data_IF_266300858200
#
_entry.id   IF_266300858200
#
_cell.length_a   1.000
_cell.length_b   1.000
_cell.length_c   1.000
_cell.angle_alpha   90.00
_cell.angle_beta   90.00
_cell.angle_gamma   90.00
#
_symmetry.space_group_name_H-M   'P 1'
#
loop_
_entity.id
_entity.type
_entity.pdbx_description
1 polymer ?
#
# COMPACT_ATOMS: atom_id res chain seq x y z
N UNK A 1 3.06 -27.59 3.72
CA UNK A 1 3.89 -26.23 2.39
C UNK A 1 2.71 -26.51 1.67
N UNK A 2 2.96 -25.45 0.62
CA UNK A 2 1.83 -24.92 -0.10
C UNK A 2 2.42 -24.13 -0.77
N UNK A 3 1.62 -23.91 -1.96
CA UNK A 3 2.02 -22.52 -3.19
C UNK A 3 0.65 -22.08 -3.75
N UNK A 4 1.19 -20.84 -3.75
CA UNK A 4 -0.15 -19.95 -4.65
C UNK A 4 0.70 -18.87 -5.56
N UNK A 5 0.22 -18.71 -6.69
CA UNK A 5 0.93 -17.51 -7.58
C UNK A 5 -0.30 -16.22 -7.83
N UNK A 6 0.47 -15.22 -7.47
CA UNK A 6 -0.39 -14.03 -7.20
C UNK A 6 0.38 -12.83 -8.32
N UNK A 7 -0.76 -12.27 -9.60
CA UNK A 7 -0.75 -11.61 -10.52
C UNK A 7 -0.49 -9.96 -9.37
N UNK A 8 0.50 -9.47 -9.87
CA UNK A 8 0.86 -8.30 -9.79
C UNK A 8 0.25 -7.21 -10.56
N UNK A 9 -1.02 -6.44 -10.39
CA UNK A 9 -2.23 -6.07 -10.94
C UNK A 9 -2.27 -4.31 -10.18
N UNK A 10 -2.99 -3.61 -10.84
CA UNK A 10 -2.99 -2.75 -10.59
C UNK A 10 -3.88 -2.53 -9.22
N UNK A 11 -4.79 -3.45 -9.00
CA UNK A 11 -5.67 -3.51 -7.66
C UNK A 11 -4.79 -3.52 -6.61
N UNK A 12 -3.53 -4.72 -6.61
CA UNK A 12 -2.58 -5.08 -5.57
C UNK A 12 -2.11 -3.53 -5.18
N UNK A 13 -1.84 -2.72 -6.38
CA UNK A 13 -0.94 -1.69 -5.80
C UNK A 13 -2.18 -0.44 -5.60
N UNK A 14 -3.13 -0.62 -5.47
CA UNK A 14 -4.23 0.51 -5.15
C UNK A 14 -4.75 -0.13 -3.74
N UNK A 15 -4.65 -1.22 -3.33
CA UNK A 15 -4.58 -1.71 -2.01
C UNK A 15 -3.62 -1.39 -1.10
N UNK A 16 -2.10 -1.73 -1.19
CA UNK A 16 -1.00 -1.08 -0.77
C UNK A 16 -1.29 0.09 -0.34
N UNK A 17 -1.67 0.94 -1.35
CA UNK A 17 -1.51 2.64 -1.19
C UNK A 17 -2.33 3.10 -0.92
N UNK A 18 -3.23 2.22 -0.35
CA UNK A 18 -4.72 2.89 0.27
C UNK A 18 -4.20 3.44 1.53
N UNK A 19 -3.85 3.59 2.51
CA UNK A 19 -3.21 4.55 3.51
C UNK A 19 -2.77 5.80 3.00
N UNK A 20 -1.66 5.69 2.04
CA UNK A 20 -1.19 6.89 1.45
C UNK A 20 -2.20 8.02 0.77
N UNK A 21 -2.91 6.85 0.37
CA UNK A 21 -4.20 7.83 -0.77
C UNK A 21 -4.94 8.76 0.48
N UNK A 22 -5.48 7.66 1.25
CA UNK A 22 -6.35 7.99 2.76
C UNK A 22 -5.85 9.39 3.31
N UNK A 23 -4.19 9.73 3.38
CA UNK A 23 -3.52 10.64 4.41
C UNK A 23 -3.82 11.83 3.12
N UNK A 24 -3.35 11.21 1.95
CA UNK A 24 -3.29 12.43 0.63
C UNK A 24 -4.74 12.74 0.80
N UNK A 25 -5.69 12.39 0.90
CA UNK A 25 -7.14 13.07 1.07
C UNK A 25 -7.22 14.15 2.08
N UNK A 26 -7.12 13.70 3.23
CA UNK A 26 -7.05 14.65 4.12
C UNK A 26 -6.55 15.97 4.21
N UNK A 27 -4.88 15.18 3.88
CA UNK A 27 -4.45 16.66 3.65
C UNK A 27 -4.54 17.49 2.98
N UNK A 28 -5.22 17.49 2.07
CA UNK A 28 -5.74 18.15 0.43
C UNK A 28 -7.19 18.93 1.15
N UNK A 29 -7.93 18.06 2.06
CA UNK A 29 -9.21 18.59 2.52
C UNK A 29 -8.72 19.77 3.33
N UNK A 30 -7.68 18.99 4.57
CA UNK A 30 -7.48 20.46 5.64
C UNK A 30 -6.65 21.23 5.03
N UNK A 31 -6.18 21.50 4.02
CA UNK A 31 -5.53 22.46 3.50
C UNK A 31 -6.24 23.25 2.35
N UNK A 32 -7.70 22.51 1.73
CA UNK A 32 -8.34 23.38 1.10
C UNK A 32 -9.04 24.39 2.36
N UNK A 33 -9.37 23.59 3.00
CA UNK A 33 -10.73 24.33 4.05
C UNK A 33 -9.64 25.31 4.51
N UNK A 34 -8.46 25.22 4.61
CA UNK A 34 -7.54 26.55 5.95
C UNK A 34 -7.47 27.30 4.62
N UNK A 35 -6.85 26.85 3.36
CA UNK A 35 -6.64 28.12 2.37
C UNK A 35 -8.13 29.46 2.23
N UNK A 36 -9.27 28.53 2.32
CA UNK A 36 -10.59 29.22 2.32
C UNK A 36 -10.81 30.49 3.33
N UNK A 37 -10.69 29.38 4.50
CA UNK A 37 -10.64 29.86 5.77
C UNK A 37 -9.99 31.34 6.16
N UNK A 38 -8.93 31.35 5.28
CA UNK A 38 -7.69 32.37 5.37
C UNK A 38 -8.03 33.48 4.31
N UNK A 39 -8.36 33.66 3.47
CA UNK A 39 -8.78 34.11 2.58
C UNK A 39 -10.32 34.47 3.05
N UNK A 40 -10.86 34.08 3.23
CA UNK A 40 -12.05 35.00 3.95
C UNK A 40 -11.89 35.96 5.42
N UNK A 41 -10.97 35.43 6.37
CA UNK A 41 -10.87 36.03 7.41
C UNK A 41 -9.76 37.10 7.24
N UNK A 42 -9.23 36.76 6.00
CA UNK A 42 -7.89 37.80 5.23
C UNK A 42 -8.89 39.11 5.29
N UNK A 43 -9.66 38.64 4.07
CA UNK A 43 -10.65 40.05 3.69
C UNK A 43 -11.24 40.74 4.72
N UNK A 44 -12.15 39.78 6.06
CA UNK A 44 -12.39 40.34 6.76
C UNK A 44 -11.90 41.64 7.79
N UNK A 45 -10.49 40.71 8.07
CA UNK A 45 -9.81 41.38 8.97
C UNK A 45 -8.74 42.26 8.74
N UNK A 46 -8.50 42.50 7.56
CA UNK A 46 -7.64 42.87 6.79
C UNK A 46 -6.35 42.22 7.00
N UNK A 47 -5.84 41.06 7.54
CA UNK A 47 -4.65 40.83 8.39
C UNK A 47 -4.68 40.06 7.37
N UNK A 48 -3.22 39.88 6.76
CA UNK A 48 -2.63 39.57 5.70
C UNK A 48 -0.83 38.56 5.82
N UNK A 49 -1.61 38.07 7.17
CA UNK A 49 0.01 37.49 7.50
C UNK A 49 0.15 35.85 6.77
N UNK A 50 1.56 36.18 5.64
CA UNK A 50 1.77 34.98 5.01
C UNK A 50 2.46 33.49 5.61
N UNK A 51 2.57 34.08 6.41
CA UNK A 51 2.94 32.76 7.69
C UNK A 51 1.92 31.84 7.56
N UNK A 52 0.80 31.88 7.78
CA UNK A 52 -1.06 31.36 7.82
C UNK A 52 -1.10 30.55 6.83
N UNK A 53 -0.64 31.42 5.69
CA UNK A 53 -1.14 30.77 4.23
C UNK A 53 -0.48 29.71 3.63
N UNK A 54 1.01 29.62 4.60
CA UNK A 54 2.13 28.82 4.03
C UNK A 54 1.50 27.44 4.97
N UNK A 55 1.45 28.00 6.15
CA UNK A 55 0.78 26.65 6.73
C UNK A 55 -0.38 25.64 6.64
N UNK A 56 -1.11 26.10 5.34
CA UNK A 56 -2.79 25.65 4.61
C UNK A 56 -1.78 25.11 3.24
N UNK A 57 -0.61 25.82 2.18
CA UNK A 57 -0.49 25.89 1.15
C UNK A 57 0.39 24.45 1.20
N UNK A 58 0.85 24.30 2.02
CA UNK A 58 2.26 23.11 2.18
C UNK A 58 1.19 22.36 2.17
N UNK A 59 0.22 21.59 3.46
CA UNK A 59 -0.13 20.40 3.26
C UNK A 59 -1.18 20.17 2.25
N UNK A 60 -1.37 21.20 1.54
CA UNK A 60 -2.60 21.22 0.22
C UNK A 60 -1.39 20.79 -0.73
N UNK A 61 -0.17 21.28 -0.91
CA UNK A 61 0.85 21.04 -2.30
C UNK A 61 1.13 19.40 -2.28
N UNK A 62 1.61 19.30 -1.06
CA UNK A 62 2.15 17.85 -0.12
C UNK A 62 0.90 16.61 -0.40
N UNK A 63 -0.76 16.87 -0.32
CA UNK A 63 -1.71 16.27 -0.63
C UNK A 63 -1.99 15.92 -1.97
N UNK A 64 -2.03 16.92 -2.85
CA UNK A 64 -2.22 16.85 -4.26
C UNK A 64 -0.97 15.95 -5.03
N UNK A 65 0.27 16.29 -5.07
CA UNK A 65 1.36 15.41 -5.35
C UNK A 65 1.75 14.00 -4.91
N UNK A 66 1.07 13.79 -3.31
CA UNK A 66 0.93 11.69 -3.15
C UNK A 66 0.05 11.66 -3.91
N UNK A 67 -1.28 12.11 -4.25
CA UNK A 67 -2.56 11.63 -4.67
C UNK A 67 -2.45 11.91 -6.51
N UNK A 68 -1.36 12.26 -6.98
CA UNK A 68 -0.96 11.92 -8.62
C UNK A 68 -0.19 11.23 -8.28
N UNK A 69 0.68 10.76 -7.72
CA UNK A 69 2.04 9.97 -7.67
C UNK A 69 1.16 8.60 -7.28
N UNK A 70 0.25 8.72 -6.24
CA UNK A 70 -0.29 7.07 -6.29
C UNK A 70 -1.15 6.98 -7.34
N UNK A 71 -1.84 7.81 -7.88
CA UNK A 71 -2.89 7.40 -9.36
C UNK A 71 -1.72 6.86 -10.61
N UNK A 72 -0.23 7.95 -10.76
CA UNK A 72 0.48 7.58 -11.76
C UNK A 72 1.59 6.06 -11.32
N UNK A 73 1.35 5.76 -10.17
CA UNK A 73 2.08 4.23 -9.50
C UNK A 73 0.91 3.20 -10.07
N UNK A 74 -0.43 3.49 -9.84
CA UNK A 74 -1.07 2.22 -9.91
C UNK A 74 -1.54 1.61 -11.18
N UNK A 75 -1.28 3.14 -12.19
CA UNK A 75 -1.29 2.65 -13.51
C UNK A 75 -0.57 2.00 -14.39
N UNK A 76 0.93 2.67 -13.78
CA UNK A 76 2.15 1.54 -14.26
C UNK A 76 2.35 0.57 -13.94
N UNK A 77 1.78 0.08 -13.30
CA UNK A 77 2.14 -1.25 -12.66
C UNK A 77 1.14 -2.14 -13.27
N UNK A 78 -0.35 -1.86 -13.60
CA UNK A 78 -1.06 -2.68 -14.70
C UNK A 78 -0.77 -3.00 -15.89
N UNK A 79 1.01 -2.24 -16.57
CA UNK A 79 1.23 -2.48 -18.13
C UNK A 79 1.84 -3.20 -17.83
N UNK A 80 2.68 -3.63 -16.77
CA UNK A 80 3.62 -5.12 -16.31
C UNK A 80 2.96 -5.95 -16.07
N UNK A 81 3.12 -7.22 -16.77
CA UNK A 81 3.07 -8.45 -15.94
C UNK A 81 4.08 -8.96 -15.43
N UNK A 82 3.68 -9.02 -14.35
CA UNK A 82 4.51 -9.77 -13.57
C UNK A 82 3.55 -10.43 -12.48
N UNK A 83 4.24 -11.53 -12.18
CA UNK A 83 3.36 -12.72 -10.92
C UNK A 83 4.63 -13.36 -10.31
N UNK A 84 4.34 -13.33 -8.83
CA UNK A 84 4.97 -13.98 -7.78
C UNK A 84 4.41 -15.57 -7.37
N UNK A 85 5.27 -16.34 -7.49
CA UNK A 85 5.22 -17.38 -6.90
C UNK A 85 5.24 -17.35 -5.91
N UNK A 86 4.59 -18.13 -4.75
CA UNK A 86 4.87 -17.90 -3.10
C UNK A 86 4.53 -19.68 -2.75
N UNK A 87 6.26 -20.07 -2.74
CA UNK A 87 6.23 -21.04 -1.73
C UNK A 87 5.94 -21.53 -0.22
N UNK A 88 5.36 -21.33 0.41
CA UNK A 88 5.40 -21.36 2.38
C UNK A 88 5.52 -22.45 2.55
N UNK A 89 6.65 -22.54 3.54
CA UNK A 89 7.43 -23.24 4.21
C UNK A 89 7.24 -23.42 5.28
N UNK A 90 7.57 -23.80 6.62
CA UNK A 90 7.59 -23.68 7.90
C UNK A 90 8.18 -22.30 8.61
N UNK A 91 9.21 -21.97 7.70
CA UNK A 91 10.22 -20.55 8.97
C UNK A 91 10.28 -19.43 7.52
N UNK A 92 10.44 -20.07 6.46
CA UNK A 92 9.82 -18.64 5.08
C UNK A 92 9.12 -19.00 4.03
N UNK A 93 9.32 -17.95 3.37
CA UNK A 93 8.38 -18.32 2.13
C UNK A 93 9.26 -17.89 1.39
N UNK A 94 9.56 -19.12 0.11
CA UNK A 94 10.25 -18.71 -1.13
C UNK A 94 9.30 -18.14 -2.09
N UNK A 95 9.70 -17.01 -2.95
CA UNK A 95 9.03 -15.85 -4.15
C UNK A 95 10.08 -16.01 -5.12
N UNK A 96 9.51 -16.60 -5.97
CA UNK A 96 10.03 -16.31 -7.79
C UNK A 96 9.18 -15.20 -8.38
N UNK A 97 9.86 -14.53 -8.78
CA UNK A 97 9.03 -13.56 -9.67
C UNK A 97 9.06 -14.02 -11.10
N UNK A 98 8.12 -13.52 -11.73
CA UNK A 98 8.43 -13.66 -13.18
C UNK A 98 7.25 -12.51 -13.58
N UNK A 99 8.32 -12.02 -14.66
CA UNK A 99 7.96 -11.05 -15.77
C UNK A 99 7.60 -11.69 -17.14
N UNK A 100 6.36 -11.45 -17.68
CA UNK A 100 6.16 -11.62 -18.78
C UNK A 100 6.71 -13.55 -19.17
N UNK A 101 6.21 -13.99 -18.15
CA UNK A 101 6.27 -15.47 -17.79
C UNK A 101 7.70 -16.39 -18.03
N UNK A 102 8.65 -15.05 -17.80
CA UNK A 102 10.12 -15.45 -18.01
C UNK A 102 10.17 -15.23 -16.04
N UNK A 103 11.44 -16.32 -16.00
CA UNK A 103 11.83 -16.24 -14.17
C UNK A 103 13.04 -15.13 -14.32
N UNK A 104 12.55 -13.93 -13.28
CA UNK A 104 13.44 -12.66 -13.51
C UNK A 104 14.31 -13.18 -11.72
N UNK A 105 13.95 -13.83 -11.23
CA UNK A 105 14.94 -14.15 -9.90
C UNK A 105 13.86 -14.88 -8.78
N UNK A 106 14.39 -15.34 -7.72
CA UNK A 106 13.98 -15.73 -6.78
C UNK A 106 14.44 -15.51 -5.43
N UNK A 107 13.97 -15.43 -3.97
CA UNK A 107 14.22 -14.44 -2.82
C UNK A 107 13.55 -15.50 -1.76
N UNK A 108 14.40 -15.67 -0.77
CA UNK A 108 13.96 -16.51 0.45
C UNK A 108 14.23 -15.36 1.67
N UNK A 109 12.59 -15.02 1.98
CA UNK A 109 11.76 -13.56 3.36
C UNK A 109 11.96 -15.24 4.70
N UNK A 110 12.58 -14.98 5.52
CA UNK A 110 12.25 -15.57 6.82
C UNK A 110 10.77 -14.55 7.62
N UNK A 111 9.79 -15.03 8.39
CA UNK A 111 8.40 -14.91 8.45
C UNK A 111 8.96 -13.63 9.85
N UNK A 112 10.59 -14.44 10.47
CA UNK A 112 10.79 -13.47 12.04
C UNK A 112 11.41 -12.12 11.12
N UNK A 113 12.05 -11.91 9.74
CA UNK A 113 12.44 -10.71 8.93
C UNK A 113 11.60 -9.73 8.45
N UNK A 114 10.32 -10.16 8.38
CA UNK A 114 8.88 -9.16 8.09
C UNK A 114 8.93 -7.86 9.44
N UNK A 115 8.75 -6.90 8.71
CA UNK A 115 8.70 -5.68 9.50
C UNK A 115 7.25 -5.78 10.13
N UNK A 116 6.08 -6.10 8.74
CA UNK A 116 4.86 -6.29 10.08
C UNK A 116 3.98 -7.19 8.47
N UNK A 117 2.57 -7.75 8.76
CA UNK A 117 2.03 -7.89 8.15
C UNK A 117 0.37 -7.73 8.41
N UNK A 118 -0.36 -7.07 7.39
CA UNK A 118 -1.50 -6.72 7.13
C UNK A 118 -2.40 -7.74 6.42
N UNK A 119 -3.47 -7.56 6.76
CA UNK A 119 -5.08 -7.99 5.96
C UNK A 119 -5.50 -7.45 5.92
N UNK A 120 -6.27 -7.44 4.33
CA UNK A 120 -7.32 -6.82 3.67
C UNK A 120 -8.49 -7.67 3.46
N UNK A 121 -9.35 -7.15 2.85
CA UNK A 121 -10.30 -7.92 2.00
C UNK A 121 -10.13 -9.01 1.25
N UNK A 122 -8.71 -8.78 0.55
CA UNK A 122 -8.79 -9.56 -0.75
C UNK A 122 -7.51 -10.44 -0.67
N UNK A 123 -6.36 -9.24 -0.09
CA UNK A 123 -4.91 -9.24 0.13
C UNK A 123 -4.23 -9.92 1.50
N UNK A 124 -3.01 -10.61 1.61
CA UNK A 124 -2.71 -10.59 2.63
C UNK A 124 -1.50 -9.90 2.47
N UNK A 125 -1.22 -8.83 3.01
CA UNK A 125 0.35 -7.74 2.35
C UNK A 125 1.52 -7.84 3.96
N UNK A 126 3.01 -8.49 3.41
CA UNK A 126 4.10 -8.86 4.46
C UNK A 126 5.18 -8.15 3.39
N UNK A 127 5.33 -7.26 4.75
CA UNK A 127 6.08 -6.38 4.76
C UNK A 127 7.31 -6.32 5.14
N UNK A 128 8.39 -6.40 3.68
CA UNK A 128 9.61 -6.98 4.23
C UNK A 128 10.54 -5.57 5.04
N UNK A 129 10.17 -4.13 4.40
CA UNK A 129 10.31 -3.02 4.81
C UNK A 129 9.51 -2.03 5.37
N UNK A 130 9.90 -0.67 5.80
CA UNK A 130 8.45 0.14 5.42
C UNK A 130 7.75 0.64 3.95
N UNK A 131 8.33 0.25 3.15
CA UNK A 131 8.04 0.74 1.54
C UNK A 131 7.39 -0.35 0.52
N UNK A 132 8.15 -1.88 1.38
CA UNK A 132 8.09 -2.56 0.19
C UNK A 132 7.38 -4.01 1.24
N UNK A 133 6.44 -4.47 0.56
CA UNK A 133 5.41 -5.87 0.59
C UNK A 133 5.53 -6.39 -0.38
N UNK A 134 5.03 -8.12 0.12
CA UNK A 134 4.93 -8.99 -0.65
C UNK A 134 3.19 -9.11 -0.48
N UNK A 135 2.29 -9.50 -1.78
CA UNK A 135 1.14 -9.46 -1.63
C UNK A 135 0.60 -10.74 -2.15
N UNK A 136 -0.16 -11.67 -1.06
CA UNK A 136 -0.84 -12.91 -2.00
C UNK A 136 -2.25 -12.64 -1.79
N UNK A 137 -3.18 -12.91 -2.59
CA UNK A 137 -4.59 -12.72 -3.10
C UNK A 137 -4.96 -13.90 -2.25
N UNK A 138 -5.54 -13.20 -1.57
CA UNK A 138 -6.66 -14.85 -0.73
C UNK A 138 -7.46 -15.43 -1.32
N UNK A 139 -7.84 -15.13 -2.24
CA UNK A 139 -9.08 -15.79 -3.11
C UNK A 139 -8.33 -17.36 -3.78
N UNK A 140 -7.05 -17.11 -3.84
CA UNK A 140 -6.15 -18.06 -4.11
C UNK A 140 -6.04 -19.26 -3.86
N UNK A 141 -6.27 -19.01 -1.92
CA UNK A 141 -5.99 -19.78 -1.60
C UNK A 141 -7.23 -20.68 -0.64
N UNK A 142 -6.92 -22.11 -0.18
CA UNK A 142 -8.28 -22.52 0.32
C UNK A 142 -7.92 -22.04 1.92
N UNK A 143 -9.89 -22.86 2.35
CA UNK A 143 -9.35 -22.15 3.87
C UNK A 143 -8.68 -22.70 4.98
N UNK A 144 -7.68 -23.55 4.81
CA UNK A 144 -6.89 -24.46 6.05
C UNK A 144 -5.74 -23.41 5.25
N UNK A 145 -5.02 -23.39 3.97
CA UNK A 145 -3.70 -22.51 3.63
C UNK A 145 -4.21 -21.28 3.99
N UNK A 146 -5.25 -20.82 4.27
CA UNK A 146 -5.32 -19.11 4.48
C UNK A 146 -4.97 -19.07 6.20
N UNK A 147 -5.95 -20.33 6.87
CA UNK A 147 -5.74 -20.59 8.17
C UNK A 147 -3.87 -21.04 8.84
N UNK A 148 -3.77 -21.57 7.84
CA UNK A 148 -2.06 -21.66 7.84
C UNK A 148 -0.98 -20.60 8.08
N UNK A 149 -1.70 -19.97 6.72
CA UNK A 149 -0.63 -18.41 6.53
C UNK A 149 -1.16 -17.31 7.07
N UNK A 150 -1.90 -17.12 7.82
CA UNK A 150 -2.55 -16.56 8.92
C UNK A 150 -1.83 -16.58 10.66
N UNK A 151 -1.32 -18.30 10.52
CA UNK A 151 -1.15 -18.41 11.67
C UNK A 151 0.45 -18.37 12.13
N UNK A 152 1.44 -18.36 10.80
CA UNK A 152 2.43 -18.01 10.28
C UNK A 152 3.36 -16.58 10.47
N UNK A 153 2.08 -15.88 10.05
CA UNK A 153 2.21 -14.70 10.58
C UNK A 153 1.62 -13.89 11.38
N UNK A 154 1.25 -14.56 12.20
CA UNK A 154 0.28 -13.76 13.50
C UNK A 154 -0.47 -13.01 12.91
N UNK A 155 -1.39 -13.04 12.15
CA UNK A 155 -2.66 -12.69 12.28
C UNK A 155 -3.63 -13.00 12.52
N UNK A 156 -4.73 -12.59 13.59
CA UNK A 156 -5.90 -13.18 13.93
C UNK A 156 -6.87 -13.83 12.56
N UNK A 157 -7.06 -15.19 13.61
CA UNK A 157 -7.90 -15.97 12.99
C UNK A 157 -9.39 -15.46 13.15
N UNK A 158 -9.87 -15.11 12.55
CA UNK A 158 -11.87 -14.91 12.69
C UNK A 158 -12.18 -16.03 12.57
N UNK A 159 -13.02 -16.02 13.83
CA UNK A 159 -13.36 -17.61 14.15
C UNK A 159 -14.85 -17.15 13.24
#
# INVERSE_FOLDING_TARGET
MFTVKTELNSEVQTELSRPVYITSLIMLIIGSVGLVAYIVLGTIFDNTALDYMLAFAVPFGFGLVFLITVKKMSKNIGKIKQTNEYTFEQDYVSVTTYRFEENVGSIKVYYRDLVKSRETEKYIFMYINKVSALAVDKTLLTEDELIILKSLLGLKIKK
#
